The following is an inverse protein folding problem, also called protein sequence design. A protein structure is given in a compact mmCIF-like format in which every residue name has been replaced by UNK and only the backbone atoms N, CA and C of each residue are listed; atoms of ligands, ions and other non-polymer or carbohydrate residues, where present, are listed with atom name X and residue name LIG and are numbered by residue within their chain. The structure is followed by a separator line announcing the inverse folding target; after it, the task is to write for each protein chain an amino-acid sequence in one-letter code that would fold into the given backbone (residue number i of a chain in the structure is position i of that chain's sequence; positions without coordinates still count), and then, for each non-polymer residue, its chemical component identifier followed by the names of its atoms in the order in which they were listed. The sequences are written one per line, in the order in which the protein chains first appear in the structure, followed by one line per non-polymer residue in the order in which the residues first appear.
data_IF_822818316234
#
_entry.id   IF_822818316234
#
_cell.length_a   1.000
_cell.length_b   1.000
_cell.length_c   1.000
_cell.angle_alpha   90.00
_cell.angle_beta   90.00
_cell.angle_gamma   90.00
#
_symmetry.space_group_name_H-M   'P 1'
#
loop_
_entity.id
_entity.type
_entity.pdbx_description
1 polymer ?
#
# COMPACT_ATOMS: atom_id res chain seq x y z
N UNK A 1 6.19 -27.22 -17.74
CA UNK A 1 7.48 -26.19 -17.13
C UNK A 1 7.75 -25.55 -18.32
N UNK A 2 7.84 -24.30 -18.74
CA UNK A 2 8.43 -23.68 -19.69
C UNK A 2 9.57 -23.94 -19.41
N UNK A 3 10.77 -24.20 -20.67
CA UNK A 3 12.68 -24.08 -20.65
C UNK A 3 12.85 -22.80 -19.97
N UNK A 4 13.82 -22.48 -19.42
CA UNK A 4 13.87 -20.97 -18.87
C UNK A 4 14.82 -20.25 -19.95
N UNK A 5 15.54 -21.09 -21.11
CA UNK A 5 15.72 -20.86 -22.15
C UNK A 5 14.80 -20.14 -23.20
N UNK A 6 13.33 -21.02 -23.24
CA UNK A 6 12.40 -20.21 -23.45
C UNK A 6 11.55 -18.98 -23.17
N UNK A 7 11.91 -18.80 -21.90
CA UNK A 7 11.61 -17.64 -21.12
C UNK A 7 12.63 -16.80 -21.93
N UNK A 8 13.99 -16.76 -21.69
CA UNK A 8 14.77 -15.80 -21.31
C UNK A 8 14.72 -14.93 -23.01
N UNK A 9 14.87 -16.39 -23.77
CA UNK A 9 14.73 -15.97 -25.46
C UNK A 9 13.18 -14.81 -25.46
N UNK A 10 11.96 -15.17 -25.24
CA UNK A 10 10.68 -14.21 -24.80
C UNK A 10 11.03 -13.19 -24.54
N UNK A 11 11.53 -12.74 -22.95
CA UNK A 11 11.98 -11.41 -22.72
C UNK A 11 12.78 -10.69 -23.46
N UNK A 12 14.01 -11.10 -24.19
CA UNK A 12 14.67 -10.60 -25.34
C UNK A 12 13.74 -10.15 -26.29
N UNK A 13 13.13 -10.91 -26.95
CA UNK A 13 12.11 -10.43 -27.80
C UNK A 13 11.14 -9.51 -27.64
N UNK A 14 10.34 -9.23 -25.99
CA UNK A 14 9.89 -8.20 -25.83
C UNK A 14 10.51 -7.60 -25.51
N UNK A 15 11.49 -7.27 -25.07
CA UNK A 15 12.77 -5.80 -25.42
C UNK A 15 12.66 -5.50 -26.36
N UNK A 16 13.30 -6.02 -27.58
CA UNK A 16 13.21 -5.61 -28.54
C UNK A 16 12.12 -4.69 -29.77
N UNK A 17 11.06 -4.82 -28.73
CA UNK A 17 9.33 -4.55 -29.07
C UNK A 17 9.50 -3.18 -28.48
N UNK A 18 10.10 -2.61 -27.29
CA UNK A 18 10.05 -1.36 -26.96
C UNK A 18 10.71 -0.26 -27.89
N UNK A 19 10.15 0.67 -27.92
CA UNK A 19 11.04 1.84 -28.42
C UNK A 19 11.74 2.72 -27.19
N UNK A 20 13.24 2.77 -27.79
CA UNK A 20 14.27 3.45 -27.06
C UNK A 20 15.66 2.95 -27.63
N UNK A 21 16.45 3.48 -27.83
CA UNK A 21 17.99 3.32 -28.32
C UNK A 21 18.61 1.92 -26.90
N UNK A 22 18.95 1.20 -27.25
CA UNK A 22 19.40 -0.06 -26.64
C UNK A 22 18.68 -1.21 -26.42
N UNK A 23 17.17 -1.04 -26.53
CA UNK A 23 16.71 -2.43 -26.76
C UNK A 23 16.47 -3.00 -28.07
N UNK A 24 16.71 -2.59 -29.15
CA UNK A 24 16.65 -3.25 -30.56
C UNK A 24 17.61 -3.77 -30.83
N UNK A 25 18.93 -3.80 -29.92
CA UNK A 25 20.40 -4.50 -30.10
C UNK A 25 20.09 -5.78 -28.55
N UNK A 26 19.21 -5.95 -28.41
CA UNK A 26 19.47 -6.80 -26.51
C UNK A 26 19.03 -8.18 -27.11
N UNK A 27 19.66 -8.66 -26.70
CA UNK A 27 20.23 -10.10 -26.81
C UNK A 27 19.86 -11.26 -25.54
N UNK A 28 19.94 -12.63 -25.76
CA UNK A 28 19.43 -14.03 -24.89
C UNK A 28 20.78 -13.48 -23.49
N UNK A 29 21.97 -13.37 -23.92
CA UNK A 29 23.30 -13.12 -23.31
C UNK A 29 23.29 -11.89 -22.24
N UNK A 30 22.33 -10.57 -22.91
CA UNK A 30 22.37 -9.59 -21.93
C UNK A 30 21.60 -10.15 -20.66
N UNK A 31 20.46 -11.16 -21.21
CA UNK A 31 19.28 -11.04 -19.81
C UNK A 31 20.22 -11.93 -18.99
N UNK A 32 20.42 -13.60 -19.83
CA UNK A 32 21.85 -13.92 -18.72
C UNK A 32 22.73 -13.74 -17.45
N UNK A 33 23.41 -12.34 -17.90
CA UNK A 33 24.56 -11.86 -17.32
C UNK A 33 23.51 -10.48 -16.32
N UNK A 34 22.12 -10.04 -16.63
CA UNK A 34 21.51 -9.64 -15.80
C UNK A 34 21.07 -10.87 -14.48
N UNK A 35 20.97 -11.65 -14.93
CA UNK A 35 20.81 -13.22 -14.27
C UNK A 35 21.58 -13.83 -13.18
N UNK A 36 22.90 -13.46 -14.01
CA UNK A 36 24.33 -14.03 -13.20
C UNK A 36 25.01 -13.27 -12.32
N UNK A 37 24.50 -11.62 -12.80
CA UNK A 37 24.86 -10.16 -11.96
C UNK A 37 23.62 -10.45 -10.55
N UNK A 38 22.53 -10.92 -10.68
CA UNK A 38 21.54 -10.63 -9.47
C UNK A 38 21.79 -12.19 -8.65
N UNK A 39 22.50 -12.88 -8.97
CA UNK A 39 22.75 -14.33 -8.25
C UNK A 39 24.37 -14.11 -7.10
N UNK A 40 24.32 -13.13 -7.57
CA UNK A 40 25.35 -12.76 -5.95
C UNK A 40 24.56 -12.35 -5.19
N UNK A 41 24.16 -13.29 -3.76
CA UNK A 41 23.96 -12.29 -2.51
C UNK A 41 23.94 -11.28 -2.39
N UNK A 42 23.26 -10.38 -2.37
CA UNK A 42 23.88 -8.89 -2.01
C UNK A 42 24.02 -9.14 -0.30
N UNK A 43 25.14 -8.79 0.05
CA UNK A 43 25.68 -8.24 1.37
C UNK A 43 25.18 -7.28 1.99
N UNK A 44 24.59 -7.31 3.64
CA UNK A 44 23.83 -6.67 4.68
C UNK A 44 24.80 -5.19 3.92
N UNK A 45 25.77 -5.00 3.68
CA UNK A 45 26.32 -3.95 3.43
C UNK A 45 25.55 -2.86 1.76
N UNK A 46 25.71 -4.22 1.26
CA UNK A 46 24.64 -3.37 -0.16
C UNK A 46 23.31 -3.42 0.25
N UNK A 47 22.90 -4.25 0.98
CA UNK A 47 21.17 -3.37 1.41
C UNK A 47 21.07 -2.34 2.45
N UNK A 48 21.94 -2.09 2.78
CA UNK A 48 22.13 -0.86 3.62
C UNK A 48 22.17 0.41 2.55
N UNK A 49 23.01 0.39 1.55
CA UNK A 49 23.45 1.21 0.70
C UNK A 49 22.05 1.48 -0.48
N UNK A 50 21.51 0.23 -1.13
CA UNK A 50 20.73 0.84 -1.33
C UNK A 50 19.24 1.17 -1.03
N UNK A 51 19.30 0.99 0.80
CA UNK A 51 18.11 2.01 1.54
C UNK A 51 18.96 3.14 1.30
N UNK A 52 20.19 3.43 1.63
CA UNK A 52 20.77 4.72 1.74
C UNK A 52 20.92 5.58 0.58
N UNK A 53 21.21 4.73 -1.04
CA UNK A 53 21.33 5.69 -2.07
C UNK A 53 19.43 6.28 -2.18
N UNK A 54 18.44 5.29 -2.01
CA UNK A 54 17.17 5.99 -2.21
C UNK A 54 16.81 7.02 -1.10
N UNK A 55 17.41 6.70 -0.17
CA UNK A 55 17.05 8.57 0.59
C UNK A 55 17.73 9.63 0.48
N UNK A 56 19.08 9.46 -0.10
CA UNK A 56 20.13 10.91 -0.77
C UNK A 56 19.69 11.18 -2.09
N UNK A 57 19.05 10.29 -2.93
CA UNK A 57 17.86 11.04 -4.08
C UNK A 57 16.52 11.25 -3.43
N UNK A 58 15.87 11.13 -2.36
CA UNK A 58 15.00 12.11 -1.66
C UNK A 58 15.73 13.67 -1.38
N UNK A 59 17.15 14.05 -0.88
CA UNK A 59 17.51 14.73 -0.70
C UNK A 59 17.79 16.32 -1.43
N UNK A 60 18.15 15.91 -2.92
CA UNK A 60 18.34 17.02 -3.94
C UNK A 60 17.22 16.84 -4.63
N UNK A 61 16.17 17.78 -4.78
CA UNK A 61 15.23 18.39 -5.62
C UNK A 61 13.91 18.50 -5.33
N UNK A 62 14.09 19.70 -4.68
CA UNK A 62 13.07 21.12 -4.94
C UNK A 62 11.51 20.60 -4.33
N UNK A 63 10.72 21.52 -3.34
CA UNK A 63 10.14 21.26 -2.74
C UNK A 63 9.08 21.04 -3.32
N UNK A 64 8.73 19.58 -3.42
CA UNK A 64 7.60 18.86 -3.80
C UNK A 64 7.14 18.72 -2.01
N UNK A 65 6.54 19.12 -1.85
CA UNK A 65 5.24 18.84 -0.75
C UNK A 65 4.76 17.50 -1.21
N UNK A 66 5.37 16.28 -1.00
CA UNK A 66 5.00 15.18 -0.60
C UNK A 66 3.51 15.36 0.11
N UNK A 67 2.68 14.97 -0.81
CA UNK A 67 1.09 14.85 0.22
C UNK A 67 1.28 14.16 1.21
N UNK A 68 1.06 13.96 1.98
CA UNK A 68 1.85 12.88 3.42
C UNK A 68 0.39 11.82 3.05
N UNK A 69 1.02 10.95 2.90
CA UNK A 69 0.24 9.63 3.23
C UNK A 69 -1.36 9.69 3.60
N UNK A 70 -2.04 9.69 3.12
CA UNK A 70 -3.49 9.74 3.83
C UNK A 70 -3.99 8.57 5.10
N UNK A 71 -3.23 8.84 6.17
CA UNK A 71 -3.12 7.81 6.98
C UNK A 71 -4.98 7.93 7.78
N UNK A 72 -5.39 6.36 7.63
CA UNK A 72 -7.23 6.33 8.27
C UNK A 72 -6.80 6.30 9.83
N UNK A 73 -6.95 7.33 10.24
CA UNK A 73 -7.02 7.36 11.78
C UNK A 73 -8.05 7.25 12.49
N UNK A 74 -8.27 6.78 13.78
CA UNK A 74 -9.07 6.63 14.89
C UNK A 74 -10.08 7.92 14.93
N UNK A 75 -9.74 8.93 14.70
CA UNK A 75 -10.92 10.44 14.39
C UNK A 75 -11.96 10.10 13.62
N UNK A 76 -11.02 9.77 12.20
CA UNK A 76 -11.83 9.82 11.33
C UNK A 76 -13.10 8.37 10.89
N UNK A 77 -12.47 7.08 11.48
CA UNK A 77 -13.09 6.10 11.59
C UNK A 77 -14.70 6.19 12.35
N UNK A 78 -14.08 7.17 13.48
CA UNK A 78 -15.40 7.80 14.73
C UNK A 78 -16.24 8.74 14.01
N UNK A 79 -15.98 9.44 13.26
CA UNK A 79 -16.82 10.32 12.42
C UNK A 79 -17.03 9.54 11.13
N UNK A 80 -17.02 8.52 10.39
CA UNK A 80 -17.20 7.68 9.39
C UNK A 80 -18.48 6.95 10.15
N UNK A 81 -18.56 5.93 11.29
CA UNK A 81 -19.47 5.43 12.11
C UNK A 81 -20.72 6.12 12.77
N UNK A 82 -20.55 7.24 13.00
CA UNK A 82 -21.52 8.29 13.70
C UNK A 82 -22.42 9.17 12.09
N UNK A 83 -21.43 9.50 11.06
CA UNK A 83 -22.23 9.89 10.00
C UNK A 83 -23.05 8.84 9.14
N UNK A 84 -22.78 7.12 9.30
CA UNK A 84 -23.24 6.31 8.72
C UNK A 84 -24.58 6.27 9.82
N UNK A 85 -24.46 5.69 11.07
CA UNK A 85 -25.63 6.19 11.98
C UNK A 85 -27.10 7.40 11.49
N UNK A 86 -25.93 8.46 11.42
CA UNK A 86 -26.91 9.39 11.49
C UNK A 86 -28.00 9.51 9.89
N UNK A 87 -27.33 9.05 9.18
CA UNK A 87 -27.65 8.55 7.76
C UNK A 87 -28.60 7.59 8.08
N UNK A 88 -28.25 6.54 8.55
CA UNK A 88 -29.17 5.50 8.32
C UNK A 88 -30.81 5.88 9.23
N UNK A 89 -30.53 7.03 10.63
CA UNK A 89 -31.37 6.52 11.24
C UNK A 89 -32.58 8.19 10.69
N UNK A 90 -31.87 9.26 9.86
CA UNK A 90 -32.52 9.99 8.97
C UNK A 90 -33.82 9.02 7.80
N UNK A 91 -32.98 7.67 7.10
CA UNK A 91 -33.62 7.24 6.21
C UNK A 91 -34.84 6.59 7.03
N UNK A 92 -34.64 6.21 8.53
CA UNK A 92 -35.28 5.37 9.12
C UNK A 92 -36.62 6.01 9.47
N UNK A 93 -36.66 7.07 9.94
CA UNK A 93 -36.95 8.63 9.85
C UNK A 93 -38.36 8.83 9.04
N UNK A 94 -38.05 9.47 7.52
CA UNK A 94 -38.06 10.09 6.28
C UNK A 94 -38.78 8.77 5.30
N UNK A 95 -38.22 7.67 4.95
CA UNK A 95 -38.55 6.60 3.94
C UNK A 95 -40.12 6.33 4.83
N UNK A 96 -41.06 6.36 3.90
CA UNK A 96 -42.58 5.66 4.09
C UNK A 96 -42.45 4.12 3.86
N UNK A 97 -41.34 3.49 3.72
CA UNK A 97 -41.44 2.12 3.46
C UNK A 97 -40.19 1.52 4.28
N UNK A 98 -40.55 1.50 5.72
CA UNK A 98 -39.62 0.66 7.06
C UNK A 98 -38.60 -0.59 6.37
N UNK A 99 -38.63 -1.09 5.31
CA UNK A 99 -38.34 -2.36 4.81
C UNK A 99 -37.15 -1.94 4.12
N UNK A 100 -37.48 -1.00 3.49
CA UNK A 100 -36.34 -0.36 2.39
C UNK A 100 -35.28 0.28 3.41
N UNK A 101 -35.57 1.34 4.25
CA UNK A 101 -34.88 1.91 5.46
C UNK A 101 -34.10 0.84 6.31
N UNK A 102 -34.52 -0.27 6.69
CA UNK A 102 -33.77 -1.64 7.12
C UNK A 102 -33.02 -1.83 6.47
N UNK A 103 -33.08 -2.27 5.28
CA UNK A 103 -32.68 -2.80 4.02
C UNK A 103 -31.02 -2.40 4.21
N UNK A 104 -31.65 -0.69 3.91
CA UNK A 104 -29.95 0.18 3.96
C UNK A 104 -29.21 0.16 5.30
N UNK A 105 -29.44 0.33 5.98
CA UNK A 105 -29.38 0.37 7.40
C UNK A 105 -28.02 -0.80 7.53
N UNK A 106 -28.30 -2.11 7.19
CA UNK A 106 -28.14 -3.48 7.46
C UNK A 106 -26.91 -3.57 6.55
N UNK A 107 -26.95 -2.70 5.31
CA UNK A 107 -25.92 -3.22 4.34
C UNK A 107 -25.33 -2.30 4.52
N UNK A 108 -25.11 -0.73 5.23
CA UNK A 108 -24.72 0.24 5.56
C UNK A 108 -23.67 -0.22 6.31
N UNK A 109 -23.89 -0.44 7.90
CA UNK A 109 -23.48 -1.17 8.65
C UNK A 109 -22.23 -2.41 8.19
N UNK A 110 -23.01 -3.40 7.28
CA UNK A 110 -22.40 -4.36 6.66
C UNK A 110 -20.91 -4.23 6.08
N UNK A 111 -21.03 -3.32 5.48
CA UNK A 111 -20.00 -2.45 4.21
C UNK A 111 -19.21 -1.88 5.34
N UNK A 112 -19.35 -1.32 7.17
CA UNK A 112 -18.79 -0.97 7.99
C UNK A 112 -17.71 -2.08 8.82
N UNK A 113 -18.09 -3.19 8.51
CA UNK A 113 -17.97 -4.40 9.41
C UNK A 113 -15.84 -4.35 9.56
N UNK A 114 -15.51 -4.21 8.19
CA UNK A 114 -13.98 -4.50 8.54
C UNK A 114 -13.50 -3.43 8.77
N UNK A 115 -13.78 -2.39 9.11
CA UNK A 115 -13.08 -1.01 9.59
C UNK A 115 -13.57 -1.16 10.80
N UNK A 116 -14.14 -1.46 11.84
CA UNK A 116 -14.05 -2.11 13.22
C UNK A 116 -12.97 -3.11 13.40
N UNK A 117 -12.38 -3.79 12.84
CA UNK A 117 -11.06 -4.25 13.06
C UNK A 117 -10.01 -2.67 13.17
N UNK A 118 -10.20 -2.42 11.97
CA UNK A 118 -8.72 -1.33 11.81
C UNK A 118 -9.01 -0.52 12.92
N UNK A 119 -10.37 0.12 13.73
CA UNK A 119 -10.52 0.76 14.93
C UNK A 119 -10.11 0.80 16.13
N UNK A 120 -9.92 -1.66 15.84
CA UNK A 120 -9.70 -2.01 17.30
C UNK A 120 -8.30 -1.56 17.44
N UNK A 121 -7.62 -1.69 16.38
CA UNK A 121 -6.10 -1.93 16.07
C UNK A 121 -5.41 -0.28 16.55
N UNK A 122 -5.72 0.75 16.11
CA UNK A 122 -5.81 2.05 16.15
C UNK A 122 -5.62 2.52 17.90
N UNK A 123 -6.97 2.04 18.47
CA UNK A 123 -7.07 2.01 19.73
C UNK A 123 -6.11 1.33 20.47
N UNK A 124 -5.52 -0.06 19.87
CA UNK A 124 -4.23 -0.69 20.56
C UNK A 124 -2.78 -0.20 20.39
N UNK A 125 -2.80 0.36 19.34
CA UNK A 125 -1.78 1.29 19.23
C UNK A 125 -1.50 2.36 19.75
N UNK A 126 -2.52 3.00 20.00
CA UNK A 126 -2.87 4.54 20.41
C UNK A 126 -2.26 4.20 22.35
N UNK A 127 -3.25 2.70 22.96
CA UNK A 127 -2.91 2.53 24.41
C UNK A 127 -1.58 2.75 24.19
N UNK A 128 -0.76 1.48 23.65
CA UNK A 128 0.63 0.93 23.70
C UNK A 128 1.61 2.37 23.66
N UNK A 129 1.06 2.94 22.75
CA UNK A 129 2.01 4.50 22.73
C UNK A 129 2.18 5.01 23.64
N UNK A 130 0.91 5.14 24.54
CA UNK A 130 0.72 6.09 26.27
C UNK A 130 1.55 5.01 26.77
N UNK A 131 1.58 3.62 27.06
CA UNK A 131 2.48 2.94 27.86
C UNK A 131 3.67 3.12 27.90
N UNK A 132 4.24 3.19 26.67
CA UNK A 132 5.74 3.14 26.63
C UNK A 132 6.52 4.32 26.89
N UNK A 133 5.74 5.74 26.09
CA UNK A 133 6.02 6.89 27.04
C UNK A 133 6.50 6.68 28.52
N UNK A 134 5.80 5.60 29.27
CA UNK A 134 6.04 5.98 30.69
C UNK A 134 7.31 5.34 30.88
N UNK A 135 7.59 4.49 30.32
CA UNK A 135 8.70 3.60 30.41
C UNK A 135 10.30 4.09 29.62
N UNK A 136 9.94 5.48 28.94
CA UNK A 136 11.31 6.05 28.68
C UNK A 136 11.82 7.09 29.29
N UNK A 137 10.91 7.13 30.35
CA UNK A 137 11.25 8.49 30.82
C UNK A 137 11.76 8.25 32.52
N UNK A 138 13.06 7.30 32.59
CA UNK A 138 13.63 7.30 33.62
C UNK A 138 15.22 7.26 33.60
#
# INVERSE_FOLDING_TARGET
MPDIRDEIKEIADLGKSLPGEGFDDMNEDDINQLFESRNVELTESELIQLTENNYEAQEKGEDEVFPVPKELTLKMLNKCFTMAHDHTELLIREDPTMERSLKTKREVFAALVPYKEVEKNLRNEAKQSKITSYFSKN
#
